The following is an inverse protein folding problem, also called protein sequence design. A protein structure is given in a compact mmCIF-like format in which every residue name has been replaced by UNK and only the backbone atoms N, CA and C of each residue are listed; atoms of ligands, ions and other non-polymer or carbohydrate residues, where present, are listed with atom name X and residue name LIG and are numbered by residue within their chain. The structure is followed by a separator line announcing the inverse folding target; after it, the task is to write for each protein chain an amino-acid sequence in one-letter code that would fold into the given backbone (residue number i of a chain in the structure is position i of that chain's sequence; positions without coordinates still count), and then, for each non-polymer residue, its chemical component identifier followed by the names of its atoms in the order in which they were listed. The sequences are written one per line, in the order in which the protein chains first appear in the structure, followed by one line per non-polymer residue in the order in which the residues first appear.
data_IF_397972622664
#
_entry.id   IF_397972622664
#
_cell.length_a   1.000
_cell.length_b   1.000
_cell.length_c   1.000
_cell.angle_alpha   90.00
_cell.angle_beta   90.00
_cell.angle_gamma   90.00
#
_symmetry.space_group_name_H-M   'P 1'
#
loop_
_entity.id
_entity.type
_entity.pdbx_description
1 polymer ?
#
# COMPACT_ATOMS: atom_id res chain seq x y z
N UNK A 1 0.35 48.55 -6.31
CA UNK A 1 0.54 47.35 -7.34
C UNK A 1 1.07 46.40 -6.57
N UNK A 2 0.62 45.92 -5.86
CA UNK A 2 2.07 45.03 -4.72
C UNK A 2 1.09 43.37 -5.58
N UNK A 3 2.32 42.91 -6.10
CA UNK A 3 2.60 41.58 -6.73
C UNK A 3 2.72 40.65 -5.48
N UNK A 4 1.84 40.03 -4.86
CA UNK A 4 1.86 38.76 -4.69
C UNK A 4 2.25 37.46 -5.24
N UNK A 5 3.57 36.70 -4.49
CA UNK A 5 4.12 35.81 -4.81
C UNK A 5 3.15 34.55 -5.23
N UNK A 6 2.88 34.15 -6.49
CA UNK A 6 2.39 32.63 -6.99
C UNK A 6 2.97 31.26 -6.03
N UNK A 7 2.64 31.07 -5.05
CA UNK A 7 3.52 29.93 -4.87
C UNK A 7 2.94 28.49 -5.74
N UNK A 8 3.96 28.13 -6.50
CA UNK A 8 3.20 27.00 -7.48
C UNK A 8 3.68 25.58 -6.60
N UNK A 9 2.53 24.83 -6.65
CA UNK A 9 2.95 23.63 -5.98
C UNK A 9 2.47 22.90 -4.81
N UNK A 10 1.71 22.35 -4.97
CA UNK A 10 0.67 21.13 -4.07
C UNK A 10 1.93 20.21 -5.04
N UNK A 11 2.66 19.70 -4.89
CA UNK A 11 3.30 18.69 -5.77
C UNK A 11 3.06 17.12 -4.11
N UNK A 12 2.16 16.75 -4.66
CA UNK A 12 1.80 15.79 -3.82
C UNK A 12 3.47 14.94 -3.15
N UNK A 13 3.87 14.56 -2.25
CA UNK A 13 4.83 13.89 -2.26
C UNK A 13 4.48 12.09 -2.72
N UNK A 14 5.30 12.14 -4.08
CA UNK A 14 4.81 10.80 -4.79
C UNK A 14 6.12 9.74 -4.58
N UNK A 15 6.74 10.23 -3.58
CA UNK A 15 7.90 9.54 -3.38
C UNK A 15 8.14 9.40 -1.51
N UNK A 16 6.89 8.49 -1.33
CA UNK A 16 7.29 7.56 -0.50
C UNK A 16 7.74 6.65 -0.65
N UNK A 17 9.14 6.22 -0.50
CA UNK A 17 9.59 4.71 -1.05
C UNK A 17 8.78 3.81 -1.15
N UNK A 18 7.99 3.03 -2.10
CA UNK A 18 7.24 1.87 -1.92
C UNK A 18 7.33 1.17 -0.63
N UNK A 19 7.78 0.77 0.24
CA UNK A 19 7.59 -0.39 0.81
C UNK A 19 8.10 -2.06 0.05
N UNK A 20 9.44 -1.54 -0.01
CA UNK A 20 9.21 -2.95 -1.03
C UNK A 20 8.28 -4.55 -0.75
N UNK A 21 7.46 -4.07 -0.14
CA UNK A 21 5.82 -4.82 -0.77
C UNK A 21 6.57 -5.91 -2.05
N UNK A 22 6.91 -7.23 -1.31
CA UNK A 22 6.67 -8.72 -2.59
C UNK A 22 5.35 -8.63 -3.69
N UNK A 23 5.16 -7.75 -3.93
CA UNK A 23 4.20 -7.53 -4.68
C UNK A 23 4.70 -7.96 -6.47
N UNK A 24 4.16 -8.76 -7.26
CA UNK A 24 4.21 -9.73 -8.30
C UNK A 24 4.46 -8.30 -9.53
N UNK A 25 6.03 -8.36 -10.01
CA UNK A 25 6.25 -7.67 -10.94
C UNK A 25 5.33 -7.77 -12.19
N UNK A 26 4.86 -8.60 -12.38
CA UNK A 26 3.94 -8.93 -13.95
C UNK A 26 2.71 -8.07 -13.58
N UNK A 27 2.51 -7.30 -12.32
CA UNK A 27 1.05 -6.92 -12.88
C UNK A 27 1.25 -5.56 -11.76
N UNK A 28 1.48 -4.62 -11.76
CA UNK A 28 2.19 -3.03 -11.34
C UNK A 28 0.85 -2.26 -11.08
N UNK A 29 0.13 -2.42 -11.81
CA UNK A 29 -1.15 -1.86 -12.17
C UNK A 29 -2.27 -2.08 -10.55
N UNK A 30 -1.93 -3.43 -10.32
CA UNK A 30 -2.76 -3.97 -9.24
C UNK A 30 -2.20 -3.79 -7.98
N UNK A 31 -1.22 -3.19 -8.21
CA UNK A 31 -0.09 -2.95 -6.53
C UNK A 31 -1.31 -1.81 -5.46
N UNK A 32 -1.59 -0.78 -6.35
CA UNK A 32 -2.24 0.26 -5.32
C UNK A 32 -3.60 -0.22 -5.19
N UNK A 33 -4.10 -0.86 -5.84
CA UNK A 33 -5.71 -1.64 -5.55
C UNK A 33 -5.79 -2.58 -4.45
N UNK A 34 -4.79 -3.77 -4.47
CA UNK A 34 -4.06 -4.24 -3.85
C UNK A 34 -3.97 -3.91 -2.04
N UNK A 35 -2.90 -2.77 -1.93
CA UNK A 35 -2.72 -2.39 -0.37
C UNK A 35 -4.12 -1.44 0.17
N UNK A 36 -4.74 -1.03 -0.83
CA UNK A 36 -6.06 -0.23 -0.40
C UNK A 36 -7.08 -1.13 -0.21
N UNK A 37 -7.31 -2.10 0.02
CA UNK A 37 -8.24 -3.81 -0.35
C UNK A 37 -8.77 -4.91 0.13
N UNK A 38 -7.11 -5.52 -0.01
CA UNK A 38 -7.28 -6.74 0.71
C UNK A 38 -6.03 -6.42 1.76
N UNK A 39 -4.88 -5.66 1.94
CA UNK A 39 -4.04 -5.60 2.92
C UNK A 39 -4.86 -4.64 3.97
N UNK A 40 -4.44 -5.26 5.21
CA UNK A 40 -5.40 -4.99 6.18
C UNK A 40 -4.01 -3.89 7.03
N UNK A 41 -4.18 -3.09 8.05
CA UNK A 41 -3.29 -2.42 9.24
C UNK A 41 -3.00 -3.73 10.03
N UNK A 42 -1.97 -3.59 10.63
CA UNK A 42 -1.41 -4.41 11.65
C UNK A 42 -1.91 -4.15 13.26
N UNK A 43 -2.19 -4.95 13.35
CA UNK A 43 -2.77 -5.40 14.68
C UNK A 43 -2.06 -4.26 16.24
N UNK A 44 -0.85 -4.18 15.95
CA UNK A 44 0.19 -4.16 17.04
C UNK A 44 0.15 -2.19 16.65
N UNK A 45 -0.50 -1.71 16.30
CA UNK A 45 -0.65 -0.14 16.73
C UNK A 45 0.37 0.61 15.81
N UNK A 46 1.30 -0.37 14.79
CA UNK A 46 2.08 0.14 14.03
C UNK A 46 0.99 0.73 12.76
N UNK A 47 1.23 1.18 11.83
CA UNK A 47 0.49 1.94 10.43
C UNK A 47 1.12 1.56 9.32
N UNK A 48 1.49 0.21 10.05
CA UNK A 48 2.18 -0.79 8.64
C UNK A 48 1.15 -1.99 8.12
N UNK A 49 0.55 -1.79 7.31
CA UNK A 49 0.01 -2.23 6.51
C UNK A 49 0.61 -3.56 5.83
N UNK A 50 -0.59 -4.83 5.89
CA UNK A 50 0.31 -6.39 5.29
C UNK A 50 0.65 -6.72 4.26
N UNK A 51 1.48 -7.16 4.11
CA UNK A 51 2.32 -6.91 2.98
C UNK A 51 1.45 -8.34 1.94
N UNK A 52 1.91 -8.62 0.58
CA UNK A 52 1.28 -9.35 -0.47
C UNK A 52 1.54 -10.35 0.33
N UNK A 53 2.74 -10.90 0.92
CA UNK A 53 3.02 -12.44 1.26
C UNK A 53 2.25 -12.46 2.50
N UNK A 54 1.78 -11.68 3.23
CA UNK A 54 1.56 -12.29 4.04
C UNK A 54 -0.34 -12.14 4.26
N UNK A 55 -0.58 -11.55 2.76
CA UNK A 55 -2.12 -11.60 2.68
C UNK A 55 -2.54 -12.99 2.53
N UNK A 56 -1.43 -13.57 1.13
CA UNK A 56 -1.50 -15.04 0.64
C UNK A 56 -1.65 -16.23 2.04
N UNK A 57 -0.40 -16.12 2.72
CA UNK A 57 -0.11 -16.61 3.57
C UNK A 57 -1.77 -16.81 4.74
N UNK A 58 -2.29 -16.38 5.13
CA UNK A 58 -3.68 -15.85 5.74
C UNK A 58 -4.45 -16.77 4.87
N UNK A 59 -4.66 -16.24 3.68
CA UNK A 59 -5.61 -16.65 2.84
C UNK A 59 -5.65 -18.33 2.79
N UNK A 60 -4.80 -18.34 2.57
CA UNK A 60 -4.06 -19.84 2.35
C UNK A 60 -4.25 -20.72 3.53
N UNK A 61 -4.36 -19.88 5.04
CA UNK A 61 -4.26 -20.73 5.84
C UNK A 61 -5.76 -21.11 6.24
N UNK A 62 -6.64 -19.91 5.93
CA UNK A 62 -7.56 -19.90 6.29
C UNK A 62 -8.88 -20.98 5.49
N UNK A 63 -8.17 -21.16 4.04
CA UNK A 63 -8.66 -22.19 3.27
C UNK A 63 -8.37 -23.81 3.79
N UNK A 64 -7.18 -23.31 4.35
CA UNK A 64 -6.94 -25.11 4.57
C UNK A 64 -7.82 -25.48 6.39
N UNK A 65 -7.85 -24.30 6.94
CA UNK A 65 -8.47 -24.86 8.14
C UNK A 65 -10.18 -25.03 7.70
N UNK A 66 -10.60 -24.64 6.79
CA UNK A 66 -12.21 -24.85 5.83
C UNK A 66 -12.40 -26.27 5.32
N UNK A 67 -11.29 -26.61 5.28
CA UNK A 67 -11.03 -28.38 4.31
C UNK A 67 -11.39 -27.98 2.93
#
# INVERSE_FOLDING_TARGET
MTQSPISPQRLGNLDQPRQSSQFPEHAPAANSVFYRTYSRRGEDGSDVRETWKQVCDRTLNGLKELG
#
